data_IF_078422150759
#
_entry.id   IF_078422150759
#
_cell.length_a   1.000
_cell.length_b   1.000
_cell.length_c   1.000
_cell.angle_alpha   90.00
_cell.angle_beta   90.00
_cell.angle_gamma   90.00
#
_symmetry.space_group_name_H-M   'P 1'
#
loop_
_entity.id
_entity.type
_entity.pdbx_description
1 polymer ?
#
# COMPACT_ATOMS: atom_id res chain seq x y z
N UNK A 1 24.47 47.30 -15.66
CA UNK A 1 22.86 47.27 -16.69
C UNK A 1 22.26 47.05 -15.18
N UNK A 2 20.96 47.18 -15.04
CA UNK A 2 19.63 47.70 -14.47
C UNK A 2 19.05 46.66 -14.85
N UNK A 3 18.31 45.47 -14.45
CA UNK A 3 17.10 44.79 -14.43
C UNK A 3 16.23 45.95 -14.57
N UNK A 4 14.90 45.67 -15.80
CA UNK A 4 13.76 46.36 -15.66
C UNK A 4 12.96 45.62 -14.41
N UNK A 5 12.04 46.62 -13.83
CA UNK A 5 11.32 46.34 -12.56
C UNK A 5 10.38 45.00 -12.83
N UNK A 6 9.65 45.53 -13.88
CA UNK A 6 9.34 43.89 -14.14
C UNK A 6 9.30 42.78 -14.07
N UNK A 7 10.64 42.64 -14.93
CA UNK A 7 11.65 41.39 -14.62
C UNK A 7 11.92 41.14 -13.32
N UNK A 8 12.74 42.18 -12.59
CA UNK A 8 12.83 42.00 -11.18
C UNK A 8 11.59 41.46 -10.32
N UNK A 9 10.48 41.67 -11.02
CA UNK A 9 8.85 41.06 -10.11
C UNK A 9 8.90 39.78 -10.49
N UNK A 10 8.96 39.62 -12.21
CA UNK A 10 8.58 37.86 -12.22
C UNK A 10 10.36 37.02 -11.81
N UNK A 11 11.40 37.44 -11.59
CA UNK A 11 12.39 36.44 -11.16
C UNK A 11 11.51 36.78 -8.94
N UNK A 12 11.41 37.83 -8.56
CA UNK A 12 10.94 37.58 -7.15
C UNK A 12 9.86 36.73 -7.33
N UNK A 13 9.07 36.34 -7.87
CA UNK A 13 8.26 35.52 -7.92
C UNK A 13 8.36 33.59 -7.78
N UNK A 14 9.22 33.74 -9.40
CA UNK A 14 9.47 32.55 -9.18
C UNK A 14 10.17 31.94 -8.28
N UNK A 15 11.29 32.80 -7.49
CA UNK A 15 12.05 32.28 -6.36
C UNK A 15 11.37 32.24 -5.77
N UNK A 16 10.02 32.96 -4.66
CA UNK A 16 8.76 32.52 -3.90
C UNK A 16 8.25 31.35 -4.47
N UNK A 17 8.13 30.74 -5.34
CA UNK A 17 7.12 30.18 -5.84
C UNK A 17 8.39 28.66 -5.82
N UNK A 18 9.69 28.44 -5.54
CA UNK A 18 10.39 27.64 -5.68
C UNK A 18 10.81 27.02 -3.86
N UNK A 19 10.68 28.19 -3.38
CA UNK A 19 10.82 28.01 -1.75
C UNK A 19 9.55 27.34 -1.30
N UNK A 20 8.22 27.91 -1.72
CA UNK A 20 6.95 27.00 -1.50
C UNK A 20 7.15 25.55 -2.49
N UNK A 21 7.74 24.71 -3.14
CA UNK A 21 7.94 23.77 -3.58
C UNK A 21 8.73 23.16 -2.77
N UNK A 22 9.71 23.65 -1.89
CA UNK A 22 11.03 22.69 -1.51
C UNK A 22 10.59 23.00 -0.34
N UNK A 23 9.69 23.53 0.55
CA UNK A 23 8.92 23.54 1.79
C UNK A 23 8.10 22.03 1.71
N UNK A 24 7.26 21.87 0.68
CA UNK A 24 6.31 21.27 0.45
C UNK A 24 7.38 19.43 0.51
N UNK A 25 8.22 19.70 -0.52
CA UNK A 25 9.04 18.43 -0.61
C UNK A 25 9.45 18.21 0.38
N UNK A 26 10.04 18.77 1.30
CA UNK A 26 10.90 18.40 2.28
C UNK A 26 9.30 17.63 3.36
N UNK A 27 8.10 18.50 3.80
CA UNK A 27 7.48 17.53 4.66
C UNK A 27 7.11 16.67 3.99
N UNK A 28 7.33 16.16 2.66
CA UNK A 28 6.82 14.76 1.99
C UNK A 28 7.81 13.44 2.20
N UNK A 29 9.22 14.02 2.17
CA UNK A 29 10.32 13.27 2.18
C UNK A 29 10.79 13.01 3.69
N UNK A 30 10.71 13.81 4.13
CA UNK A 30 11.53 13.19 5.74
C UNK A 30 10.78 12.09 5.85
N UNK A 31 12.23 11.35 6.55
CA UNK A 31 13.79 11.66 6.77
C UNK A 31 14.36 12.15 5.83
N UNK A 32 14.25 11.57 4.95
CA UNK A 32 15.11 11.36 3.65
C UNK A 32 15.46 12.60 2.99
N UNK A 33 16.54 13.19 2.29
CA UNK A 33 16.55 14.22 1.58
C UNK A 33 16.16 14.18 -0.05
N UNK A 34 15.03 15.21 0.20
CA UNK A 34 14.52 15.49 -1.06
C UNK A 34 15.10 15.18 -2.41
N UNK A 35 14.70 14.50 -3.62
CA UNK A 35 15.76 14.50 -4.92
C UNK A 35 16.54 15.22 -5.68
N UNK A 36 17.47 15.39 -6.36
CA UNK A 36 17.78 16.84 -6.88
C UNK A 36 16.72 17.13 -8.11
N UNK A 37 15.93 17.96 -8.45
CA UNK A 37 15.33 18.68 -9.26
C UNK A 37 16.19 19.59 -10.03
N UNK A 38 15.90 19.62 -11.15
CA UNK A 38 16.47 20.40 -11.89
C UNK A 38 15.57 21.96 -12.06
N UNK A 39 16.18 22.77 -12.24
CA UNK A 39 15.47 24.59 -11.92
C UNK A 39 14.75 24.81 -13.11
N UNK A 40 13.76 24.53 -14.03
CA UNK A 40 13.34 24.69 -15.34
C UNK A 40 12.05 25.53 -14.88
N UNK A 41 11.45 26.39 -15.63
CA UNK A 41 10.63 27.03 -15.77
C UNK A 41 9.21 25.71 -15.86
N UNK A 42 9.50 24.95 -16.63
CA UNK A 42 8.86 23.72 -16.86
C UNK A 42 8.50 22.65 -15.96
N UNK A 43 9.19 22.53 -14.89
CA UNK A 43 9.66 21.25 -13.70
C UNK A 43 8.85 22.25 -12.92
N UNK A 44 9.02 23.64 -12.69
CA UNK A 44 8.44 24.44 -11.89
C UNK A 44 6.97 24.37 -11.56
N UNK A 45 6.12 24.39 -12.40
CA UNK A 45 4.98 24.60 -13.32
C UNK A 45 4.62 23.28 -13.32
N UNK A 46 5.14 21.74 -13.45
CA UNK A 46 4.44 20.50 -12.79
C UNK A 46 4.66 20.23 -11.67
N UNK A 47 5.92 20.85 -10.46
CA UNK A 47 5.37 20.63 -9.36
C UNK A 47 4.29 21.74 -8.69
N UNK A 48 4.65 22.37 -9.15
CA UNK A 48 3.21 23.42 -8.60
C UNK A 48 1.56 22.55 -9.14
N UNK A 49 1.37 22.18 -9.85
CA UNK A 49 0.61 21.29 -10.30
C UNK A 49 0.18 20.24 -9.40
N UNK A 50 0.87 19.12 -9.40
CA UNK A 50 1.70 18.66 -8.60
C UNK A 50 1.15 18.65 -7.05
N UNK A 51 1.85 19.81 -6.82
CA UNK A 51 1.06 20.21 -5.43
C UNK A 51 0.02 20.72 -4.96
N UNK A 52 -0.68 21.44 -6.14
CA UNK A 52 -2.46 21.50 -5.94
C UNK A 52 -2.43 20.61 -6.16
N UNK A 53 -2.62 19.69 -7.30
CA UNK A 53 -3.43 18.53 -6.95
C UNK A 53 -3.55 17.61 -5.72
N UNK A 54 -2.66 17.24 -5.12
CA UNK A 54 -1.87 16.50 -4.11
C UNK A 54 -2.92 17.27 -2.48
N UNK A 55 -2.92 18.69 -2.64
CA UNK A 55 -3.36 19.51 -1.48
C UNK A 55 -4.92 19.23 -1.92
N UNK A 56 -5.44 19.73 -3.50
CA UNK A 56 -7.38 18.94 -3.46
C UNK A 56 -7.13 17.45 -3.23
N UNK A 57 -6.70 16.44 -3.19
CA UNK A 57 -6.69 15.02 -3.23
C UNK A 57 -7.04 15.25 -1.20
N UNK A 58 -6.30 15.24 -0.85
CA UNK A 58 -5.94 15.30 0.77
C UNK A 58 -7.45 16.36 1.23
N UNK A 59 -7.60 17.20 0.68
CA UNK A 59 -8.46 17.91 1.29
C UNK A 59 -10.26 17.10 1.00
N UNK A 60 -9.84 16.44 -0.39
CA UNK A 60 -11.17 15.31 -1.05
C UNK A 60 -10.99 14.04 0.08
N UNK A 61 -9.73 13.57 0.54
CA UNK A 61 -9.50 12.58 1.42
C UNK A 61 -10.37 12.62 2.83
N UNK A 62 -9.97 14.21 3.39
CA UNK A 62 -10.62 14.55 4.27
C UNK A 62 -12.05 15.05 4.79
N UNK A 63 -12.58 15.12 3.22
CA UNK A 63 -13.85 15.24 3.00
C UNK A 63 -14.98 13.96 3.22
N UNK A 64 -14.43 12.94 2.91
CA UNK A 64 -14.52 11.63 2.57
C UNK A 64 -14.77 11.16 4.21
N UNK A 65 -13.70 11.38 5.06
CA UNK A 65 -13.43 10.98 6.27
C UNK A 65 -14.61 11.80 7.24
N UNK A 66 -14.75 12.52 7.24
CA UNK A 66 -15.41 13.74 7.62
C UNK A 66 -17.18 13.29 7.44
N UNK A 67 -17.41 12.60 6.18
CA UNK A 67 -18.89 12.11 5.98
C UNK A 67 -18.99 10.78 6.65
N UNK A 68 -18.00 10.10 6.28
CA UNK A 68 -18.03 8.51 7.07
C UNK A 68 -18.07 8.78 8.72
N UNK A 69 -17.54 9.52 9.52
CA UNK A 69 -17.88 9.89 10.50
C UNK A 69 -18.80 10.11 10.79
N UNK A 70 -19.52 11.44 9.77
CA UNK A 70 -21.03 11.39 9.80
C UNK A 70 -22.12 10.67 10.03
N UNK A 71 -22.23 9.74 8.81
CA UNK A 71 -22.67 8.14 8.88
C UNK A 71 -22.53 7.28 10.09
N UNK A 72 -21.53 7.48 10.47
CA UNK A 72 -21.36 6.70 11.75
C UNK A 72 -22.15 7.39 12.84
N UNK A 73 -21.95 8.13 12.60
CA UNK A 73 -22.95 9.41 14.11
C UNK A 73 -24.29 9.48 13.81
N UNK A 74 -24.79 8.99 13.31
CA UNK A 74 -26.54 9.45 12.40
C UNK A 74 -26.79 7.78 12.45
N UNK A 75 -26.02 6.79 12.08
CA UNK A 75 -26.02 5.35 12.73
C UNK A 75 -26.33 5.77 14.30
N UNK A 76 -27.70 5.74 14.70
CA UNK A 76 -28.12 5.35 16.22
C UNK A 76 -27.58 4.73 16.98
N UNK A 77 -28.37 4.47 17.93
CA UNK A 77 -27.87 3.46 18.85
C UNK A 77 -27.86 1.83 18.82
N UNK A 78 -26.62 1.13 18.77
CA UNK A 78 -26.08 -0.09 17.67
C UNK A 78 -27.57 -1.36 18.41
N UNK A 79 -28.31 -1.73 17.62
CA UNK A 79 -29.11 -2.45 18.09
C UNK A 79 -28.55 -4.00 18.34
N UNK A 80 -28.88 -4.28 19.67
CA UNK A 80 -28.25 -5.77 19.76
C UNK A 80 -28.53 -6.82 19.12
N UNK A 81 -28.29 -6.69 17.99
CA UNK A 81 -27.99 -7.90 17.08
C UNK A 81 -27.23 -9.31 17.07
N UNK A 82 -27.54 -9.95 17.17
CA UNK A 82 -26.82 -11.58 17.57
C UNK A 82 -25.22 -11.59 16.35
N UNK A 83 -24.29 -11.86 16.94
CA UNK A 83 -23.18 -12.03 16.47
C UNK A 83 -23.37 -12.65 14.68
N UNK A 84 -24.07 -13.54 14.82
CA UNK A 84 -24.67 -14.41 13.47
C UNK A 84 -25.05 -12.93 12.38
N UNK A 85 -26.57 -12.42 13.13
CA UNK A 85 -27.06 -11.73 12.17
C UNK A 85 -25.65 -10.55 11.54
N UNK A 86 -24.99 -9.88 12.85
CA UNK A 86 -24.29 -8.84 12.36
C UNK A 86 -23.48 -9.22 11.26
N UNK A 87 -22.94 -10.63 11.74
CA UNK A 87 -21.82 -11.38 10.41
C UNK A 87 -22.69 -11.31 8.92
N UNK A 88 -23.79 -11.91 9.42
CA UNK A 88 -24.20 -11.38 7.67
C UNK A 88 -24.84 -10.38 7.35
N UNK A 89 -24.66 -9.45 8.15
CA UNK A 89 -24.96 -8.03 7.85
C UNK A 89 -23.31 -7.62 7.22
N UNK A 90 -22.31 -7.87 7.92
CA UNK A 90 -21.31 -7.52 7.35
C UNK A 90 -20.61 -7.94 6.15
N UNK A 91 -21.21 -9.79 6.19
CA UNK A 91 -20.92 -10.27 4.36
C UNK A 91 -21.95 -9.45 3.78
N UNK A 92 -23.15 -8.84 3.74
CA UNK A 92 -24.13 -8.41 2.71
C UNK A 92 -23.38 -7.08 2.48
N UNK A 93 -22.54 -6.14 3.02
CA UNK A 93 -22.09 -5.02 2.72
C UNK A 93 -20.83 -4.78 2.36
N UNK A 94 -20.09 -6.02 2.56
CA UNK A 94 -18.47 -6.07 2.41
C UNK A 94 -18.54 -5.69 0.08
N UNK A 95 -18.05 -5.10 -0.44
CA UNK A 95 -17.40 -5.63 -1.77
C UNK A 95 -17.14 -6.95 -2.07
N UNK A 96 -17.41 -7.65 -3.28
CA UNK A 96 -16.74 -8.77 -3.48
C UNK A 96 -15.10 -9.00 -3.39
N UNK A 97 -14.31 -8.55 -4.11
CA UNK A 97 -12.93 -8.86 -3.73
C UNK A 97 -12.27 -8.44 -2.30
N UNK A 98 -13.24 -7.90 -1.22
CA UNK A 98 -12.81 -8.33 0.60
C UNK A 98 -13.19 -8.96 0.74
N UNK A 99 -14.70 -9.67 0.54
CA UNK A 99 -14.88 -11.06 0.64
C UNK A 99 -14.03 -12.69 0.24
N UNK A 100 -13.62 -12.32 -0.93
CA UNK A 100 -12.48 -13.02 -1.63
C UNK A 100 -10.94 -13.18 -0.36
N UNK A 101 -10.45 -11.74 -0.34
CA UNK A 101 -9.63 -11.67 0.57
C UNK A 101 -9.69 -12.01 1.77
N UNK A 102 -10.71 -12.10 2.87
CA UNK A 102 -11.18 -12.60 3.86
C UNK A 102 -11.19 -14.17 4.13
N UNK A 103 -11.80 -14.90 3.24
CA UNK A 103 -11.69 -15.67 2.89
C UNK A 103 -10.50 -16.93 2.22
N UNK A 104 -9.77 -16.10 1.98
CA UNK A 104 -8.31 -16.42 1.47
C UNK A 104 -7.37 -16.58 2.97
N UNK A 105 -7.69 -15.32 3.64
CA UNK A 105 -6.84 -15.15 5.16
C UNK A 105 -7.72 -16.18 5.76
N UNK A 106 -8.97 -16.41 5.89
CA UNK A 106 -9.62 -17.44 6.71
C UNK A 106 -8.49 -19.15 6.21
N UNK A 107 -8.90 -19.31 5.13
CA UNK A 107 -7.98 -20.53 4.46
C UNK A 107 -7.10 -20.47 4.95
N UNK A 108 -5.51 -19.46 5.22
CA UNK A 108 -4.43 -19.39 5.11
C UNK A 108 -4.60 -19.66 6.80
N UNK A 109 -5.39 -18.96 7.70
CA UNK A 109 -4.93 -19.34 9.19
C UNK A 109 -5.53 -20.47 9.18
N UNK A 110 -6.30 -21.63 8.90
CA UNK A 110 -6.80 -22.61 8.86
C UNK A 110 -5.37 -23.74 8.01
N UNK A 111 -5.55 -23.24 6.81
CA UNK A 111 -3.56 -24.56 6.64
C UNK A 111 -2.52 -24.28 7.86
N UNK A 112 -2.85 -22.62 8.01
CA UNK A 112 -0.69 -22.46 9.25
C UNK A 112 -1.57 -23.10 10.46
N UNK A 113 -2.58 -23.47 10.54
CA UNK A 113 -2.78 -23.92 12.18
C UNK A 113 -2.78 -22.64 12.97
N UNK A 114 -3.14 -21.70 12.83
CA UNK A 114 -3.80 -20.54 13.85
C UNK A 114 -4.57 -20.78 14.56
N UNK A 115 -4.52 -21.02 16.39
CA UNK A 115 -5.89 -21.25 16.92
C UNK A 115 -6.49 -20.04 17.43
N UNK A 116 -7.99 -20.20 16.80
CA UNK A 116 -9.44 -19.72 17.04
C UNK A 116 -9.22 -19.65 19.10
N UNK A 117 -8.33 -18.80 19.49
CA UNK A 117 -8.69 -18.98 21.10
C UNK A 117 -9.75 -18.06 21.18
N UNK A 118 -10.87 -18.35 21.77
CA UNK A 118 -11.88 -17.62 22.85
C UNK A 118 -11.37 -17.37 23.48
N UNK A 119 -11.40 -16.53 24.27
CA UNK A 119 -11.42 -16.24 25.80
C UNK A 119 -9.82 -15.90 26.48
N UNK A 120 -10.32 -14.09 26.97
CA UNK A 120 -9.21 -12.90 27.29
C UNK A 120 -7.83 -12.73 26.60
N UNK A 121 -7.74 -11.47 26.26
CA UNK A 121 -6.68 -10.69 25.93
C UNK A 121 -6.29 -10.76 24.35
N UNK A 122 -6.64 -10.07 23.80
CA UNK A 122 -6.01 -9.65 22.18
C UNK A 122 -4.53 -9.16 21.23
N UNK A 123 -3.88 -10.16 21.62
CA UNK A 123 -2.69 -9.92 20.80
C UNK A 123 -3.38 -10.67 19.29
N UNK A 124 -3.37 -9.39 18.21
CA UNK A 124 -3.82 -9.59 17.06
C UNK A 124 -3.61 -11.20 16.26
N UNK A 125 -5.06 -11.80 15.65
CA UNK A 125 -4.66 -13.35 14.99
C UNK A 125 -4.06 -13.09 13.90
N UNK A 126 -3.91 -11.65 13.46
CA UNK A 126 -3.40 -11.09 12.00
C UNK A 126 -1.64 -11.10 12.28
N UNK A 127 -1.35 -11.26 13.30
CA UNK A 127 0.44 -11.38 13.77
C UNK A 127 0.34 -12.28 14.40
N UNK A 128 0.06 -13.35 14.82
CA UNK A 128 -0.08 -14.72 15.17
C UNK A 128 0.07 -15.54 13.44
N UNK A 129 -1.10 -14.53 12.52
CA UNK A 129 -0.76 -15.70 11.07
C UNK A 129 0.31 -14.71 10.18
N UNK A 130 1.19 -13.63 10.33
CA UNK A 130 2.65 -13.02 9.94
C UNK A 130 3.45 -13.87 10.40
N UNK A 131 3.80 -14.15 12.02
CA UNK A 131 4.48 -14.53 12.42
C UNK A 131 4.78 -15.99 12.07
N UNK A 132 3.13 -16.41 11.97
CA UNK A 132 3.94 -17.93 11.53
C UNK A 132 3.75 -18.38 9.61
N UNK A 133 3.73 -17.22 9.27
CA UNK A 133 3.89 -16.63 7.58
C UNK A 133 5.31 -16.99 7.86
N UNK A 134 6.20 -16.01 8.33
CA UNK A 134 7.52 -15.39 7.96
C UNK A 134 8.33 -16.89 8.99
N UNK A 135 8.06 -17.37 9.96
CA UNK A 135 8.87 -18.56 10.54
C UNK A 135 8.61 -19.30 9.35
N UNK A 136 7.69 -19.91 8.48
CA UNK A 136 7.52 -21.33 7.48
C UNK A 136 8.58 -20.73 6.92
N UNK A 137 8.50 -19.04 6.18
CA UNK A 137 9.43 -19.00 4.81
C UNK A 137 10.81 -19.23 5.40
N UNK A 138 11.16 -18.86 6.63
CA UNK A 138 12.30 -19.28 7.19
C UNK A 138 12.61 -20.78 7.32
N UNK A 139 11.92 -21.57 7.93
CA UNK A 139 12.25 -23.16 7.73
C UNK A 139 12.35 -23.31 6.60
N UNK A 140 11.72 -23.15 5.65
CA UNK A 140 11.72 -23.54 4.04
C UNK A 140 13.58 -22.90 3.23
N UNK A 141 13.76 -21.95 4.20
CA UNK A 141 14.97 -21.26 3.40
C UNK A 141 16.11 -22.45 3.99
N UNK A 142 15.83 -22.67 4.75
CA UNK A 142 17.05 -22.96 5.52
C UNK A 142 17.26 -24.89 5.24
N UNK A 143 15.71 -24.99 5.13
CA UNK A 143 15.50 -26.65 4.36
C UNK A 143 16.44 -26.56 2.65
N UNK A 144 16.08 -25.49 2.24
CA UNK A 144 16.63 -25.20 0.56
C UNK A 144 18.48 -25.07 0.96
N UNK A 145 18.78 -24.69 2.17
CA UNK A 145 20.35 -24.48 2.30
C UNK A 145 21.18 -25.80 2.73
N UNK A 146 20.06 -26.55 3.43
CA UNK A 146 20.44 -27.92 3.81
C UNK A 146 20.54 -29.21 2.47
N UNK A 147 19.56 -28.78 1.70
CA UNK A 147 19.15 -29.62 0.58
C UNK A 147 20.77 -29.09 -0.60
N UNK A 148 21.23 -28.04 -0.72
CA UNK A 148 21.90 -27.32 -1.95
C UNK A 148 22.96 -28.04 -0.88
N UNK A 149 23.55 -27.84 0.50
CA UNK A 149 24.62 -28.30 1.00
C UNK A 149 25.17 -30.25 1.12
N UNK A 150 23.84 -30.79 0.85
CA UNK A 150 23.71 -32.45 0.85
C UNK A 150 24.26 -32.26 -0.50
N UNK A 151 23.39 -31.63 -1.83
CA UNK A 151 24.03 -32.27 -2.71
C UNK A 151 25.44 -31.46 -3.29
N UNK A 152 25.89 -30.67 -2.73
CA UNK A 152 27.57 -29.82 -2.61
C UNK A 152 28.18 -31.10 -2.06
N UNK A 153 28.09 -31.97 -0.92
CA UNK A 153 28.69 -32.54 -0.08
C UNK A 153 28.69 -34.35 -1.07
N UNK A 154 27.39 -33.97 -1.53
CA UNK A 154 27.40 -35.60 -3.11
C UNK A 154 28.20 -35.22 -4.15
N UNK A 155 28.29 -34.18 -4.57
CA UNK A 155 29.32 -33.55 -5.46
C UNK A 155 30.55 -33.96 -5.15
N UNK A 156 31.29 -33.64 -3.95
CA UNK A 156 32.33 -33.86 -3.22
C UNK A 156 32.85 -35.26 -3.05
N UNK A 157 31.70 -36.11 -2.78
CA UNK A 157 32.15 -37.49 -2.33
C UNK A 157 31.66 -38.05 -4.00
N UNK A 158 31.12 -37.99 -4.94
CA UNK A 158 31.02 -37.97 -6.32
C UNK A 158 32.54 -38.09 -6.94
N UNK A 159 32.94 -36.85 -6.65
CA UNK A 159 34.59 -36.48 -6.99
C UNK A 159 34.95 -37.44 -6.72
N UNK A 160 35.41 -37.48 -5.26
CA UNK A 160 36.45 -38.54 -4.64
C UNK A 160 36.43 -39.71 -4.99
N UNK A 161 35.05 -40.35 -5.23
CA UNK A 161 34.66 -41.55 -5.81
C UNK A 161 35.44 -42.06 -7.25
N UNK A 162 35.19 -40.69 -8.18
CA UNK A 162 35.77 -40.43 -9.09
C UNK A 162 37.28 -40.68 -9.11
N UNK A 163 37.91 -39.93 -8.29
CA UNK A 163 39.16 -39.71 -8.27
C UNK A 163 39.52 -40.83 -7.84
N UNK A 164 39.39 -41.63 -7.04
CA UNK A 164 39.47 -42.78 -5.75
C UNK A 164 39.89 -43.88 -7.07
N UNK A 165 38.40 -43.97 -8.17
CA UNK A 165 38.46 -44.98 -9.46
C UNK A 165 39.50 -44.42 -10.24
N UNK A 166 40.27 -43.34 -10.68
CA UNK A 166 41.15 -42.73 -11.86
C UNK A 166 42.42 -43.27 -10.50
N UNK A 167 42.40 -43.10 -9.36
CA UNK A 167 44.13 -43.04 -8.81
C UNK A 167 43.93 -44.61 -9.07
N UNK A 168 42.93 -45.92 -8.60
CA UNK A 168 43.40 -47.42 -8.19
C UNK A 168 43.61 -47.55 -9.85
N UNK A 169 42.75 -47.28 -11.15
CA UNK A 169 42.76 -47.78 -12.19
C UNK A 169 44.13 -47.00 -12.47
N UNK A 170 44.86 -45.94 -12.15
CA UNK A 170 46.10 -45.71 -12.53
C UNK A 170 46.80 -46.31 -11.57
N UNK A 171 47.06 -46.85 -10.58
CA UNK A 171 48.08 -47.72 -9.66
C UNK A 171 47.83 -49.17 -10.31
N UNK A 172 46.83 -49.48 -10.89
CA UNK A 172 46.75 -50.62 -10.97
C UNK A 172 47.56 -50.98 -12.88
N UNK A 173 47.40 -49.80 -13.28
CA UNK A 173 48.53 -49.38 -14.34
C UNK A 173 49.95 -49.11 -13.98
N UNK A 174 50.13 -48.78 -13.10
CA UNK A 174 51.56 -48.11 -11.88
C UNK A 174 52.43 -48.75 -11.26
N UNK A 175 51.70 -50.48 -10.83
CA UNK A 175 52.63 -51.55 -10.13
C UNK A 175 53.54 -51.63 -11.31
N UNK A 176 54.60 -50.78 -11.85
CA UNK A 176 55.80 -50.92 -11.55
C UNK A 176 56.84 -49.19 -11.38
N UNK A 177 57.14 -49.41 -10.30
CA UNK A 177 57.22 -48.19 -8.83
C UNK A 177 58.14 -47.45 -9.25
N UNK A 178 57.88 -46.18 -8.66
CA UNK A 178 58.67 -45.00 -7.85
C UNK A 178 58.03 -44.03 -7.52
N UNK A 179 58.28 -43.38 -6.16
CA UNK A 179 58.22 -43.12 -5.29
C UNK A 179 58.71 -41.90 -4.16
N UNK A 180 58.57 -41.56 -3.42
CA UNK A 180 58.98 -40.34 -2.75
C UNK A 180 58.47 -38.98 -2.17
N UNK A 181 58.00 -38.73 -1.10
CA UNK A 181 57.86 -37.67 0.02
C UNK A 181 57.43 -35.97 -0.57
N UNK A 182 56.31 -35.61 0.63
CA UNK A 182 56.89 -34.57 1.63
C UNK A 182 57.27 -33.43 1.06
N UNK A 183 56.45 -32.31 1.21
CA UNK A 183 56.51 -31.37 2.54
C UNK A 183 55.73 -30.22 2.89
N UNK A 184 55.26 -29.96 4.40
CA UNK A 184 55.08 -29.01 4.38
C UNK A 184 55.87 -27.35 5.29
N UNK A 185 55.56 -26.49 4.97
CA UNK A 185 56.33 -25.18 5.98
C UNK A 185 55.37 -23.94 6.15
N UNK A 186 55.80 -23.13 6.84
CA UNK A 186 54.47 -21.96 7.29
C UNK A 186 55.04 -20.65 8.22
N UNK A 187 54.65 -19.95 8.26
CA UNK A 187 54.58 -18.90 9.45
C UNK A 187 55.08 -17.71 9.85
N UNK A 188 54.71 -16.37 10.08
CA UNK A 188 55.42 -15.63 11.23
C UNK A 188 55.40 -13.80 11.01
N UNK A 189 55.15 -13.41 11.69
CA UNK A 189 55.45 -11.71 12.42
C UNK A 189 55.18 -10.46 11.73
N UNK A 190 54.17 -9.55 11.79
CA UNK A 190 54.17 -8.35 12.60
C UNK A 190 54.94 -6.90 12.19
N UNK A 191 54.93 -5.65 13.35
CA UNK A 191 54.34 -4.74 13.03
C UNK A 191 55.52 -3.64 13.10
N UNK A 192 54.82 -2.09 14.02
CA UNK A 192 53.82 -1.29 14.26
C UNK A 192 53.65 0.36 14.05
N UNK A 193 53.36 0.88 14.80
CA UNK A 193 53.41 2.66 14.89
C UNK A 193 52.39 3.55 13.81
N UNK A 194 51.93 5.05 14.35
CA UNK A 194 52.22 5.98 15.59
C UNK A 194 50.97 7.11 15.60
N UNK A 195 50.92 7.77 16.55
CA UNK A 195 50.91 9.34 16.98
C UNK A 195 49.17 9.37 16.11
N UNK A 196 48.32 10.69 17.27
CA UNK A 196 49.26 11.99 17.17
C UNK A 196 48.11 13.32 18.00
N UNK A 197 48.22 14.25 18.41
CA UNK A 197 47.17 15.19 18.87
C UNK A 197 47.83 16.43 19.18
N UNK A 198 47.56 17.57 19.77
CA UNK A 198 46.40 18.03 20.87
C UNK A 198 45.71 19.29 20.59
N UNK A 199 44.55 19.75 21.48
CA UNK A 199 44.29 20.93 23.14
C UNK A 199 43.72 22.39 22.51
N UNK A 200 42.51 22.69 23.02
CA UNK A 200 42.66 24.38 23.57
C UNK A 200 40.96 24.50 24.23
N UNK A 201 41.15 25.48 25.36
CA UNK A 201 40.10 25.90 26.33
C UNK A 201 39.38 26.88 26.05
N UNK A 202 37.91 27.67 26.79
CA UNK A 202 37.86 28.07 28.48
C UNK A 202 36.37 28.31 28.73
N UNK A 203 36.42 28.79 30.08
CA UNK A 203 34.89 29.27 30.34
C UNK A 203 34.41 30.40 31.28
N UNK A 204 33.67 30.86 31.23
CA UNK A 204 33.14 31.89 32.16
C UNK A 204 31.26 32.49 32.64
N UNK A 205 31.16 32.76 33.56
CA UNK A 205 29.95 33.26 34.50
C UNK A 205 29.99 34.77 34.90
N UNK A 206 28.26 35.34 35.08
CA UNK A 206 27.70 35.73 36.60
C UNK A 206 26.41 35.49 36.93
N UNK A 207 26.30 36.23 38.21
CA UNK A 207 24.83 35.89 38.73
C UNK A 207 23.71 37.56 39.43
N UNK A 208 22.96 37.46 39.66
CA UNK A 208 22.28 38.19 40.80
C UNK A 208 21.82 38.36 41.90
N UNK A 209 21.21 39.06 42.58
CA UNK A 209 20.59 39.27 43.65
C UNK A 209 19.37 40.25 44.78
N UNK A 210 19.17 39.84 45.58
CA UNK A 210 17.40 40.06 46.22
C UNK A 210 17.38 41.53 46.91
N UNK A 211 15.65 41.51 47.55
CA UNK A 211 15.13 42.78 47.43
C UNK A 211 14.46 43.40 48.80
N UNK A 212 14.04 44.54 49.51
CA UNK A 212 13.15 44.57 50.00
C UNK A 212 12.33 45.73 49.83
N UNK A 213 11.29 45.95 49.79
CA UNK A 213 9.89 47.25 50.15
C UNK A 213 8.46 46.55 50.37
N UNK A 214 7.69 46.73 51.59
CA UNK A 214 6.28 46.29 51.73
C UNK A 214 5.63 47.13 51.82
N UNK A 215 5.58 48.34 51.67
CA UNK A 215 4.49 49.42 51.38
C UNK A 215 3.99 49.89 50.85
N UNK A 216 5.11 50.03 49.45
CA UNK A 216 4.36 50.74 48.27
C UNK A 216 3.92 49.75 47.42
N UNK A 217 3.85 48.38 47.65
CA UNK A 217 3.17 47.82 47.25
C UNK A 217 2.22 47.33 47.33
N UNK A 218 1.12 47.89 48.55
CA UNK A 218 -0.21 47.69 48.00
C UNK A 218 -1.04 49.23 47.25
N UNK A 219 -0.41 50.34 47.36
CA UNK A 219 -0.62 51.42 46.25
C UNK A 219 -0.07 50.69 44.83
N UNK A 220 1.05 50.06 44.46
CA UNK A 220 1.45 49.20 43.14
C UNK A 220 0.48 47.96 42.92
N UNK A 221 -0.24 47.24 43.80
CA UNK A 221 -1.45 46.76 43.64
C UNK A 221 -2.42 46.87 42.82
N UNK A 222 -2.92 48.49 43.35
CA UNK A 222 -4.01 49.19 42.72
C UNK A 222 -3.82 49.87 41.65
N UNK A 223 -2.43 50.34 41.32
CA UNK A 223 -2.14 50.90 40.17
C UNK A 223 -2.55 49.98 39.23
N UNK A 224 -1.81 48.44 39.60
CA UNK A 224 -1.72 47.04 38.60
C UNK A 224 -3.57 46.72 38.26
N UNK A 225 -4.14 47.21 39.39
CA UNK A 225 -5.14 46.16 38.84
C UNK A 225 -6.02 47.52 38.17
N UNK A 226 -5.87 48.43 38.18
CA UNK A 226 -6.34 49.62 37.65
C UNK A 226 -5.89 49.54 36.06
N UNK A 227 -4.46 49.22 35.74
CA UNK A 227 -4.17 49.54 34.22
C UNK A 227 -4.18 48.04 33.33
N UNK A 228 -4.74 46.56 34.55
CA UNK A 228 -5.45 45.52 34.26
C UNK A 228 -7.10 45.60 33.41
N UNK A 229 -7.80 46.33 34.56
CA UNK A 229 -9.34 46.97 33.88
C UNK A 229 -8.88 47.93 32.76
N UNK A 230 -8.08 48.32 32.64
CA UNK A 230 -7.89 49.57 31.14
C UNK A 230 -7.43 48.78 29.90
N UNK A 231 -6.85 47.76 30.33
CA UNK A 231 -6.88 46.32 29.20
C UNK A 231 -7.62 45.50 29.09
N UNK A 232 -8.26 45.25 29.79
CA UNK A 232 -9.46 44.22 29.25
C UNK A 232 -10.41 44.90 29.02
N UNK A 233 -10.66 46.84 29.21
CA UNK A 233 -11.81 47.92 28.52
C UNK A 233 -11.27 47.51 27.18
N UNK A 234 -10.11 47.77 26.70
CA UNK A 234 -9.38 47.84 25.21
C UNK A 234 -9.46 46.58 24.44
N UNK A 235 -9.23 45.58 24.97
CA UNK A 235 -9.59 43.93 24.54
C UNK A 235 -11.38 43.78 24.33
N UNK A 236 -12.08 44.12 25.47
CA UNK A 236 -13.56 43.91 24.79
C UNK A 236 -13.98 44.19 24.10
N UNK A 237 -13.61 46.13 23.47
CA UNK A 237 -13.51 46.89 22.71
C UNK A 237 -13.20 46.54 21.13
N UNK A 238 -12.28 45.78 20.95
CA UNK A 238 -11.59 45.24 19.99
C UNK A 238 -11.84 44.32 19.73
N UNK A 239 -12.60 43.37 20.17
CA UNK A 239 -13.32 41.61 20.32
C UNK A 239 -14.63 42.34 20.07
N UNK A 240 -15.81 42.91 20.29
CA UNK A 240 -16.69 43.88 19.86
C UNK A 240 -16.63 43.81 18.32
N UNK A 241 -15.51 45.42 17.97
CA UNK A 241 -15.45 45.29 16.60
C UNK A 241 -15.46 44.02 15.58
N UNK A 242 -14.20 43.21 16.21
CA UNK A 242 -14.10 42.02 15.00
C UNK A 242 -15.40 40.84 14.87
N UNK A 243 -16.13 41.07 16.34
CA UNK A 243 -17.54 40.15 16.24
C UNK A 243 -18.92 40.77 15.18
N UNK A 244 -18.57 42.14 15.12
CA UNK A 244 -19.62 43.06 13.80
C UNK A 244 -19.29 42.29 12.57
N UNK A 245 -17.49 42.64 12.52
CA UNK A 245 -17.08 42.52 11.19
C UNK A 245 -17.01 41.12 10.56
N UNK A 246 -17.23 39.57 11.47
CA UNK A 246 -17.30 38.26 11.25
C UNK A 246 -18.88 38.22 11.08
N UNK A 247 -19.84 38.79 11.94
CA UNK A 247 -21.42 39.11 11.52
C UNK A 247 -21.44 39.53 10.10
N UNK A 248 -21.18 40.78 9.41
CA UNK A 248 -20.90 41.36 8.29
C UNK A 248 -20.31 40.08 7.04
N UNK A 249 -19.44 39.34 7.41
CA UNK A 249 -18.81 38.61 6.68
C UNK A 249 -19.38 37.17 6.58
N UNK A 250 -19.96 36.66 7.65
CA UNK A 250 -21.00 35.70 7.72
C UNK A 250 -21.93 35.99 6.77
N UNK A 251 -22.99 37.32 7.21
CA UNK A 251 -24.37 37.74 6.03
C UNK A 251 -23.70 38.00 4.78
N UNK A 252 -22.87 38.08 4.40
CA UNK A 252 -22.21 38.29 3.22
C UNK A 252 -22.13 37.39 2.66
N UNK A 253 -21.11 35.72 3.11
CA UNK A 253 -21.33 34.57 2.55
C UNK A 253 -22.67 34.19 2.48
N UNK A 254 -23.64 34.28 3.46
CA UNK A 254 -24.99 33.77 3.40
C UNK A 254 -25.83 34.30 1.95
N UNK A 255 -25.24 35.62 1.68
CA UNK A 255 -25.66 36.23 0.51
C UNK A 255 -25.22 35.96 -0.37
N UNK A 256 -23.88 35.31 -0.35
CA UNK A 256 -23.36 34.71 -1.94
C UNK A 256 -23.54 33.33 -2.40
N UNK A 257 -23.95 32.45 -0.93
CA UNK A 257 -24.70 30.72 -1.10
C UNK A 257 -25.91 31.34 -1.78
N UNK A 258 -27.04 31.60 -1.45
CA UNK A 258 -28.02 32.29 -1.79
C UNK A 258 -28.00 32.60 -3.22
N UNK A 259 -26.88 33.43 -3.79
CA UNK A 259 -26.71 34.18 -5.25
C UNK A 259 -26.54 32.10 -5.64
N UNK A 260 -25.35 31.65 -5.46
CA UNK A 260 -24.68 30.49 -5.69
C UNK A 260 -25.70 29.48 -5.63
N UNK A 261 -26.97 29.00 -4.90
CA UNK A 261 -27.85 28.22 -5.60
C UNK A 261 -28.51 29.08 -6.51
N UNK A 262 -29.29 29.70 -6.81
CA UNK A 262 -29.99 30.55 -7.90
C UNK A 262 -28.90 30.43 -9.42
N UNK A 263 -27.81 29.91 -9.53
CA UNK A 263 -26.55 30.18 -10.45
C UNK A 263 -26.12 28.54 -11.09
N UNK A 264 -26.27 27.80 -10.08
CA UNK A 264 -25.53 26.60 -9.59
C UNK A 264 -26.11 25.51 -9.81
N UNK A 265 -27.29 25.74 -9.65
CA UNK A 265 -28.14 24.43 -9.50
C UNK A 265 -28.27 23.98 -10.93
N UNK A 266 -28.36 24.63 -11.61
CA UNK A 266 -28.80 24.08 -13.04
C UNK A 266 -27.44 23.00 -13.40
N UNK A 267 -25.71 23.90 -12.55
CA UNK A 267 -25.32 23.24 -13.73
C UNK A 267 -24.42 21.81 -12.49
N UNK A 268 -24.60 22.21 -11.34
CA UNK A 268 -24.41 20.58 -10.52
C UNK A 268 -25.53 19.75 -10.79
N UNK A 269 -26.80 19.97 -10.85
CA UNK A 269 -28.19 19.44 -11.94
C UNK A 269 -27.83 18.59 -13.21
N UNK A 270 -27.45 19.04 -14.55
CA UNK A 270 -26.56 18.66 -15.31
C UNK A 270 -25.43 18.04 -15.26
N UNK A 271 -24.60 18.09 -14.32
CA UNK A 271 -23.74 17.12 -13.99
C UNK A 271 -23.93 15.97 -13.65
N UNK A 272 -24.79 15.91 -12.46
CA UNK A 272 -25.12 14.51 -11.95
C UNK A 272 -26.27 14.02 -12.70
N UNK A 273 -27.30 14.21 -13.66
CA UNK A 273 -27.71 13.48 -15.07
C UNK A 273 -26.87 13.19 -15.84
N UNK A 274 -25.84 13.92 -16.56
CA UNK A 274 -24.60 13.05 -17.09
C UNK A 274 -23.81 12.03 -16.25
N UNK A 275 -23.88 12.23 -14.93
CA UNK A 275 -23.27 11.26 -14.06
C UNK A 275 -24.43 9.72 -14.06
N UNK A 276 -25.34 10.23 -13.86
CA UNK A 276 -26.49 9.04 -14.53
C UNK A 276 -26.79 8.45 -15.65
N UNK A 277 -26.70 9.07 -16.43
CA UNK A 277 -26.71 8.53 -18.14
C UNK A 277 -25.48 8.07 -18.24
N UNK A 278 -24.10 8.31 -17.70
CA UNK A 278 -22.71 7.51 -17.58
C UNK A 278 -23.22 6.16 -17.15
N UNK A 279 -23.09 6.29 -15.74
CA UNK A 279 -23.58 5.35 -14.96
C UNK A 279 -24.89 4.20 -15.38
N UNK A 280 -25.87 4.52 -16.05
CA UNK A 280 -26.73 3.51 -17.14
C UNK A 280 -26.12 2.95 -18.40
N UNK A 281 -25.62 3.57 -18.76
CA UNK A 281 -23.96 3.55 -20.05
C UNK A 281 -23.11 2.33 -19.64
N UNK A 282 -22.89 2.43 -18.70
CA UNK A 282 -21.53 1.55 -17.63
C UNK A 282 -22.48 0.36 -17.48
N UNK A 283 -23.55 0.44 -16.73
CA UNK A 283 -24.82 -1.08 -16.82
C UNK A 283 -24.73 -1.78 -17.77
N UNK A 284 -25.15 -1.26 -19.30
CA UNK A 284 -25.42 -1.72 -20.55
C UNK A 284 -24.38 -2.60 -20.79
N UNK A 285 -23.02 -1.50 -20.44
CA UNK A 285 -22.04 -2.59 -21.51
C UNK A 285 -21.51 -3.65 -20.58
N UNK A 286 -21.73 -3.74 -18.79
CA UNK A 286 -21.27 -4.61 -18.31
C UNK A 286 -22.65 -5.71 -18.22
N UNK A 287 -23.65 -5.85 -18.50
CA UNK A 287 -24.56 -6.38 -19.06
C UNK A 287 -24.18 -7.34 -20.50
N UNK A 288 -23.59 -6.48 -21.14
CA UNK A 288 -23.44 -7.13 -22.65
C UNK A 288 -22.01 -7.63 -22.74
N UNK A 289 -21.28 -7.22 -21.55
CA UNK A 289 -19.60 -8.49 -21.42
C UNK A 289 -20.12 -9.62 -20.53
N UNK A 290 -21.11 -9.70 -19.62
CA UNK A 290 -21.39 -10.88 -19.24
C UNK A 290 -21.92 -12.03 -19.83
N UNK A 291 -23.02 -11.60 -21.12
CA UNK A 291 -23.45 -12.38 -21.94
C UNK A 291 -22.49 -12.62 -23.25
N UNK A 292 -21.24 -11.66 -23.44
CA UNK A 292 -20.22 -12.26 -24.16
C UNK A 292 -19.33 -13.11 -23.76
N UNK A 293 -18.61 -13.04 -22.07
CA UNK A 293 -18.65 -14.04 -21.01
C UNK A 293 -18.60 -15.47 -20.93
N UNK A 294 -20.07 -15.65 -20.77
CA UNK A 294 -21.00 -16.66 -21.44
C UNK A 294 -20.94 -17.27 -22.22
N UNK A 295 -20.88 -16.55 -23.38
CA UNK A 295 -20.40 -17.25 -24.69
C UNK A 295 -19.27 -17.26 -24.76
N UNK A 296 -18.65 -16.87 -24.33
CA UNK A 296 -16.84 -17.24 -24.60
C UNK A 296 -16.41 -18.64 -23.48
N UNK A 297 -17.20 -18.59 -22.68
CA UNK A 297 -17.57 -19.59 -21.45
C UNK A 297 -17.89 -21.04 -22.51
N UNK A 298 -18.49 -21.18 -23.22
CA UNK A 298 -19.42 -22.04 -23.84
C UNK A 298 -18.29 -22.66 -24.91
N UNK A 299 -17.37 -22.03 -24.91
CA UNK A 299 -16.63 -22.30 -26.40
C UNK A 299 -14.87 -22.26 -25.84
N UNK A 300 -14.94 -22.70 -24.34
CA UNK A 300 -13.69 -22.92 -23.50
C UNK A 300 -13.15 -24.33 -23.25
N UNK A 301 -12.33 -24.52 -24.56
CA UNK A 301 -12.03 -25.89 -24.66
C UNK A 301 -12.05 -26.23 -26.49
N UNK A 302 -12.57 -25.28 -27.27
CA UNK A 302 -12.20 -25.07 -28.40
C UNK A 302 -10.66 -25.21 -29.14
N UNK A 303 -9.78 -25.41 -29.85
CA UNK A 303 -8.86 -24.61 -30.28
C UNK A 303 -9.42 -23.59 -31.29
N UNK A 304 -8.14 -22.83 -30.79
CA UNK A 304 -8.04 -21.49 -31.45
C UNK A 304 -7.99 -21.18 -32.71
N UNK A 305 -7.57 -22.07 -33.69
CA UNK A 305 -7.78 -22.48 -34.73
C UNK A 305 -9.10 -23.30 -35.29
N UNK A 306 -9.51 -23.14 -36.84
CA UNK A 306 -10.65 -23.28 -37.16
C UNK A 306 -10.46 -24.70 -37.81
N UNK A 307 -9.54 -24.71 -38.41
CA UNK A 307 -9.10 -26.43 -38.91
C UNK A 307 -9.47 -27.93 -37.50
N UNK A 308 -8.53 -27.31 -36.92
CA UNK A 308 -8.24 -27.94 -34.91
C UNK A 308 -9.70 -28.11 -34.93
N UNK A 309 -10.28 -27.32 -34.52
CA UNK A 309 -12.01 -27.02 -34.31
C UNK A 309 -12.73 -27.88 -35.22
N UNK A 310 -12.71 -28.02 -36.86
CA UNK A 310 -13.36 -28.87 -37.49
C UNK A 310 -12.61 -30.67 -37.38
N UNK A 311 -11.34 -30.68 -36.61
CA UNK A 311 -10.40 -32.33 -36.47
C UNK A 311 -11.48 -32.33 -35.03
N UNK A 312 -11.25 -32.20 -34.45
CA UNK A 312 -12.30 -32.72 -33.36
C UNK A 312 -14.16 -32.63 -33.37
N UNK A 313 -14.27 -32.00 -34.17
CA UNK A 313 -15.85 -31.85 -34.67
C UNK A 313 -16.03 -33.27 -35.03
N UNK A 314 -15.31 -33.32 -36.21
CA UNK A 314 -15.20 -34.91 -37.26
C UNK A 314 -14.92 -35.96 -36.06
N UNK A 315 -13.69 -36.05 -35.32
CA UNK A 315 -13.42 -36.87 -34.51
C UNK A 315 -14.63 -37.48 -33.24
N UNK A 316 -15.80 -36.18 -32.68
CA UNK A 316 -16.56 -36.43 -31.96
C UNK A 316 -17.43 -37.38 -32.45
N UNK A 317 -17.90 -36.71 -33.95
CA UNK A 317 -19.01 -37.53 -35.05
C UNK A 317 -18.62 -38.81 -35.72
N UNK A 318 -17.47 -39.35 -35.35
CA UNK A 318 -17.46 -40.57 -35.49
C UNK A 318 -17.30 -41.15 -34.13
N UNK A 319 -16.90 -41.11 -33.02
CA UNK A 319 -17.40 -42.12 -32.12
C UNK A 319 -18.80 -42.22 -31.74
N UNK A 320 -20.09 -40.88 -32.06
CA UNK A 320 -20.97 -41.39 -32.05
C UNK A 320 -21.24 -41.78 -32.94
N UNK A 321 -20.95 -41.85 -34.09
CA UNK A 321 -21.29 -43.10 -35.11
C UNK A 321 -21.09 -44.45 -34.86
N UNK A 322 -19.69 -44.92 -34.51
CA UNK A 322 -19.44 -45.74 -33.95
C UNK A 322 -20.36 -46.48 -32.29
N UNK A 323 -20.45 -45.66 -31.84
CA UNK A 323 -21.47 -46.02 -30.37
C UNK A 323 -22.92 -46.27 -31.05
N UNK A 324 -22.98 -46.15 -32.00
CA UNK A 324 -24.94 -46.32 -32.74
C UNK A 324 -24.96 -47.27 -33.86
N UNK A 325 -23.54 -47.47 -34.35
CA UNK A 325 -22.83 -49.27 -35.38
C UNK A 325 -23.17 -50.42 -33.46
N UNK A 326 -22.56 -50.06 -32.56
CA UNK A 326 -22.06 -50.65 -31.21
C UNK A 326 -23.98 -50.92 -30.83
N UNK A 327 -24.55 -49.44 -30.72
CA UNK A 327 -26.23 -50.08 -30.20
C UNK A 327 -27.02 -50.34 -31.25
N UNK A 328 -26.54 -50.84 -32.48
CA UNK A 328 -27.83 -50.73 -33.71
C UNK A 328 -27.40 -52.71 -33.44
N UNK A 329 -25.65 -52.96 -33.93
CA UNK A 329 -25.82 -54.23 -33.96
C UNK A 329 -25.97 -55.05 -32.29
N UNK A 330 -26.63 -54.55 -31.05
CA UNK A 330 -26.69 -55.20 -29.76
C UNK A 330 -28.24 -54.67 -29.80
N UNK A 331 -28.99 -54.37 -30.39
CA UNK A 331 -30.46 -54.05 -30.93
C UNK A 331 -30.70 -55.49 -31.97
N UNK A 332 -29.83 -55.58 -33.21
CA UNK A 332 -30.07 -56.62 -33.89
C UNK A 332 -29.98 -58.17 -32.91
N UNK A 333 -28.91 -57.93 -32.15
CA UNK A 333 -28.54 -59.38 -31.20
C UNK A 333 -29.73 -59.98 -30.64
N UNK A 334 -30.57 -58.67 -29.90
CA UNK A 334 -31.67 -58.50 -28.87
C UNK A 334 -33.22 -59.35 -29.72
N UNK A 335 -33.17 -58.48 -30.82
CA UNK A 335 -34.38 -58.97 -31.58
C UNK A 335 -34.39 -60.23 -32.46
N UNK A 336 -33.18 -60.47 -33.27
CA UNK A 336 -33.07 -62.23 -33.66
C UNK A 336 -33.25 -62.97 -32.85
N UNK A 337 -33.28 -62.94 -31.44
CA UNK A 337 -33.09 -63.69 -30.26
C UNK A 337 -34.52 -64.12 -30.22
N UNK A 338 -35.51 -63.34 -30.79
CA UNK A 338 -37.24 -63.66 -30.38
C UNK A 338 -38.07 -64.50 -31.51
N UNK A 339 -36.81 -64.09 -32.79
CA UNK A 339 -37.32 -64.83 -33.88
C UNK A 339 -37.01 -66.38 -33.65
N UNK A 340 -36.03 -66.59 -32.59
CA UNK A 340 -35.51 -68.42 -32.40
C UNK A 340 -35.80 -69.08 -31.48
N UNK A 341 -37.18 -69.02 -31.55
CA UNK A 341 -37.76 -69.55 -29.87
C UNK A 341 -39.36 -70.03 -30.61
#
# INVERSE_FOLDING_TARGET
MQASPSKARADALEAHSWSLVQSWLSDLYHPSPAPYVERNAATLKALQNLMAENIAADHVRGLVAAAQKEELGTAGPRPTLDGESLSRLLESSLPPPSKQALESLAKSAVLLGCPLQSDSDPPSSIEALQSRILNLTREMFDLETQITSIDELTSTLNRQISHIQQATANFVRETVPSSDNNHLSASTSSPPESASFPLTSALPIPLPTTPTTTETAAADHYARLHEQTLQHQRETKQLAIKCAEYKDRIAALERQAAAQESQGGGKESDLVAALLAKKDSLRRKRALITVLESRIRAFHGLPPDLEASRAEVNRAQAELDDLKRERDARFERLGGALDTS
#
